data_IF_854575275054
#
_entry.id   IF_854575275054
#
_cell.length_a   1.000
_cell.length_b   1.000
_cell.length_c   1.000
_cell.angle_alpha   90.00
_cell.angle_beta   90.00
_cell.angle_gamma   90.00
#
_symmetry.space_group_name_H-M   'P 1'
#
loop_
_entity.id
_entity.type
_entity.pdbx_description
1 polymer ?
#
# COMPACT_ATOMS: atom_id res chain seq x y z
N UNK A 1 28.45 -5.58 11.37
CA UNK A 1 27.22 -4.96 11.79
C UNK A 1 26.89 -3.79 10.84
N UNK A 2 25.65 -3.17 10.57
CA UNK A 2 24.94 -2.39 9.89
C UNK A 2 25.93 -0.65 10.23
N UNK A 3 26.11 -0.23 9.16
CA UNK A 3 27.05 1.06 9.38
C UNK A 3 26.01 2.67 9.53
N UNK A 4 24.60 2.59 8.38
CA UNK A 4 23.55 3.19 8.92
C UNK A 4 22.29 2.92 9.25
N UNK A 5 21.36 3.55 9.09
CA UNK A 5 20.06 3.47 8.83
C UNK A 5 19.40 4.30 7.83
N UNK A 6 18.86 4.03 7.09
CA UNK A 6 17.66 4.84 5.83
C UNK A 6 16.12 3.82 6.46
N UNK A 7 15.43 5.02 6.84
CA UNK A 7 13.98 5.19 7.01
C UNK A 7 13.47 5.64 6.03
N UNK A 8 12.79 4.21 5.25
CA UNK A 8 11.07 4.35 4.39
C UNK A 8 9.98 4.45 4.86
N UNK A 9 9.38 5.61 5.32
CA UNK A 9 8.54 5.87 6.12
C UNK A 9 7.06 6.00 5.57
N UNK A 10 6.29 5.90 3.95
CA UNK A 10 5.59 6.20 3.16
C UNK A 10 5.71 7.01 2.00
N UNK A 11 4.87 7.46 1.86
CA UNK A 11 3.59 7.60 2.79
C UNK A 11 2.45 6.49 1.80
N UNK A 12 1.45 6.03 2.36
CA UNK A 12 0.68 5.04 2.06
C UNK A 12 0.20 5.22 0.31
N UNK A 13 -0.10 4.07 -0.43
CA UNK A 13 0.12 4.37 -1.88
C UNK A 13 1.12 5.08 -2.86
N UNK A 14 2.40 5.06 -2.48
CA UNK A 14 3.92 5.65 -3.02
C UNK A 14 4.42 4.02 -3.52
N UNK A 15 4.32 3.21 -3.58
CA UNK A 15 4.95 2.05 -4.18
C UNK A 15 5.55 1.28 -3.16
N UNK A 16 4.97 1.35 -2.01
CA UNK A 16 5.96 0.94 -0.87
C UNK A 16 5.65 -0.37 -0.73
N UNK A 17 4.61 -1.31 -1.55
CA UNK A 17 5.42 -3.00 -1.66
C UNK A 17 6.13 -3.33 -2.65
N UNK A 18 5.70 -2.76 -3.50
CA UNK A 18 7.33 -2.91 -4.86
C UNK A 18 8.35 -2.23 -4.19
N UNK A 19 8.98 -1.79 -3.52
CA UNK A 19 9.72 -1.43 -2.99
C UNK A 19 10.37 -2.35 -2.02
N UNK A 20 9.30 -2.78 -1.46
CA UNK A 20 9.77 -3.48 0.05
C UNK A 20 9.87 -5.13 -1.19
N UNK A 21 8.77 -5.64 -1.73
CA UNK A 21 9.10 -6.54 -2.61
C UNK A 21 10.38 -6.90 -3.51
N UNK A 22 11.28 -5.58 -3.91
CA UNK A 22 12.34 -5.24 -4.54
C UNK A 22 13.48 -5.86 -3.70
N UNK A 23 13.47 -5.20 -2.71
CA UNK A 23 14.54 -5.08 -1.55
C UNK A 23 14.58 -6.70 -0.92
N UNK A 24 13.01 -7.34 -0.54
CA UNK A 24 13.15 -8.97 0.10
C UNK A 24 13.68 -9.95 -0.60
N UNK A 25 13.05 -9.91 -2.24
CA UNK A 25 13.58 -10.51 -3.24
C UNK A 25 15.12 -10.56 -3.55
N UNK A 26 15.69 -9.50 -2.97
CA UNK A 26 17.46 -9.39 -3.77
C UNK A 26 17.19 -9.23 -4.99
N UNK A 27 16.33 -8.48 -5.54
CA UNK A 27 15.70 -8.16 -6.80
C UNK A 27 16.88 -7.08 -7.82
N UNK A 28 18.05 -6.81 -6.89
CA UNK A 28 18.68 -5.92 -7.53
C UNK A 28 20.79 -5.76 -6.93
N UNK A 29 21.11 -5.18 -7.87
CA UNK A 29 22.81 -5.38 -7.68
C UNK A 29 23.23 -3.94 -7.59
N UNK A 30 24.51 -3.63 -6.60
CA UNK A 30 25.69 -2.84 -6.49
C UNK A 30 27.07 -3.23 -6.14
N UNK A 31 27.84 -2.72 -6.61
CA UNK A 31 29.43 -3.42 -6.36
C UNK A 31 29.73 -2.35 -5.34
N UNK A 32 29.27 -0.86 -5.13
CA UNK A 32 30.02 -0.08 -4.07
C UNK A 32 28.94 0.10 -3.09
N UNK A 33 27.87 -0.49 -2.92
CA UNK A 33 27.10 -0.57 -1.34
C UNK A 33 26.13 -1.59 -1.81
N UNK A 34 25.71 -1.74 -0.07
CA UNK A 34 25.07 -2.98 0.61
C UNK A 34 24.16 -2.03 1.18
N UNK A 35 22.70 -3.17 0.99
CA UNK A 35 21.50 -2.61 1.93
C UNK A 35 21.49 -4.15 2.74
N UNK A 36 20.72 -3.91 3.81
CA UNK A 36 20.07 -4.86 4.41
C UNK A 36 18.92 -4.51 4.87
N UNK A 37 17.48 -5.40 4.10
CA UNK A 37 16.54 -5.02 4.52
C UNK A 37 16.29 -5.64 5.78
N UNK A 38 14.40 -4.94 6.07
CA UNK A 38 14.28 -5.99 7.67
C UNK A 38 13.56 -6.74 7.02
N UNK A 39 13.45 -8.17 7.89
CA UNK A 39 13.21 -9.49 7.39
C UNK A 39 11.10 -8.98 6.89
N UNK A 40 10.83 -8.46 7.78
CA UNK A 40 9.03 -8.74 7.55
C UNK A 40 8.93 -7.81 6.80
N UNK A 41 7.68 -7.97 5.22
CA UNK A 41 7.42 -6.48 4.56
C UNK A 41 6.03 -6.13 5.63
N UNK A 42 5.83 -5.13 5.35
CA UNK A 42 4.63 -4.42 5.79
C UNK A 42 4.37 -4.23 7.32
N UNK A 43 4.97 -4.01 7.75
CA UNK A 43 5.87 -4.22 9.28
C UNK A 43 4.67 -3.22 10.26
N UNK A 44 3.60 -3.29 10.17
CA UNK A 44 2.50 -2.68 11.14
C UNK A 44 2.82 -2.87 12.64
N UNK A 45 3.10 -3.75 13.15
CA UNK A 45 3.38 -4.25 14.20
C UNK A 45 4.50 -3.01 14.82
N UNK A 46 5.60 -2.73 14.14
CA UNK A 46 6.76 -1.97 14.36
C UNK A 46 6.27 -0.32 14.38
N UNK A 47 5.50 0.08 13.87
CA UNK A 47 4.67 1.55 13.79
C UNK A 47 3.51 1.62 15.04
N UNK A 48 2.87 0.55 15.48
CA UNK A 48 2.54 0.31 16.07
C UNK A 48 3.11 0.56 17.98
N UNK A 49 4.52 0.05 17.64
CA UNK A 49 5.25 0.36 18.70
C UNK A 49 5.48 1.71 19.09
N UNK A 50 5.28 2.48 18.07
CA UNK A 50 5.15 4.45 18.24
C UNK A 50 4.21 5.48 18.44
N UNK A 51 2.80 4.56 19.06
CA UNK A 51 2.09 5.04 19.33
C UNK A 51 2.37 5.59 20.78
N UNK A 52 1.42 6.69 21.02
CA UNK A 52 1.52 7.22 22.47
C UNK A 52 1.25 6.42 23.67
N UNK A 53 0.88 5.15 23.66
CA UNK A 53 0.12 4.24 24.43
C UNK A 53 0.67 2.78 24.01
N UNK A 54 1.90 2.92 23.91
CA UNK A 54 2.64 1.72 23.23
C UNK A 54 3.26 0.77 24.58
N UNK A 55 3.16 -0.10 24.81
CA UNK A 55 3.55 -0.81 26.17
C UNK A 55 5.24 -1.18 25.99
N UNK A 56 6.02 -0.49 26.49
CA UNK A 56 7.16 -0.92 26.43
C UNK A 56 7.78 -2.37 26.23
N UNK A 57 7.10 -3.04 27.03
CA UNK A 57 7.59 -4.33 26.19
C UNK A 57 7.13 -5.03 24.70
N UNK A 58 6.21 -4.59 24.49
CA UNK A 58 6.05 -4.36 22.86
C UNK A 58 7.01 -3.33 22.09
N UNK A 59 7.66 -2.60 22.67
CA UNK A 59 8.47 -1.61 22.07
C UNK A 59 9.90 -2.57 22.35
N UNK A 60 9.79 -3.15 23.21
CA UNK A 60 11.26 -3.85 23.13
C UNK A 60 11.33 -5.34 22.20
N UNK A 61 10.28 -6.31 22.20
CA UNK A 61 9.76 -6.60 21.21
C UNK A 61 9.90 -6.51 19.78
N UNK A 62 9.08 -5.29 19.43
CA UNK A 62 9.56 -4.87 18.01
C UNK A 62 11.10 -4.32 17.74
N UNK A 63 11.56 -3.63 18.12
CA UNK A 63 12.80 -2.64 17.92
C UNK A 63 14.05 -3.61 18.70
N UNK A 64 13.91 -4.54 19.69
CA UNK A 64 15.48 -5.61 19.97
C UNK A 64 15.10 -6.34 19.06
N UNK A 65 14.22 -7.12 18.94
CA UNK A 65 14.05 -8.36 17.34
C UNK A 65 15.17 -7.42 16.14
N UNK A 66 14.31 -6.25 15.58
CA UNK A 66 15.12 -5.94 14.47
C UNK A 66 16.42 -5.23 14.64
N UNK A 67 17.06 -5.20 16.04
CA UNK A 67 18.14 -4.85 16.19
C UNK A 67 19.34 -6.05 16.13
N UNK A 68 18.32 -6.78 17.12
CA UNK A 68 18.98 -8.64 16.86
C UNK A 68 19.30 -8.72 15.33
N UNK A 69 18.35 -9.00 14.54
CA UNK A 69 18.22 -9.13 12.89
C UNK A 69 19.38 -8.44 12.51
N UNK A 70 19.61 -6.86 12.53
CA UNK A 70 20.51 -6.63 11.37
C UNK A 70 21.86 -6.80 12.79
N UNK A 71 22.07 -6.92 13.60
CA UNK A 71 23.20 -7.33 14.24
C UNK A 71 24.27 -8.91 13.93
N UNK A 72 22.90 -9.45 13.01
CA UNK A 72 23.29 -11.01 12.61
C UNK A 72 23.56 -10.96 11.39
N UNK A 73 23.34 -9.84 10.54
CA UNK A 73 23.83 -9.30 9.51
C UNK A 73 25.36 -8.65 9.00
N UNK A 74 26.20 -8.54 7.97
CA UNK A 74 27.27 -8.00 8.04
C UNK A 74 27.55 -7.07 6.99
N UNK A 75 27.84 -5.57 7.42
CA UNK A 75 27.96 -4.40 6.55
C UNK A 75 26.57 -3.52 6.14
N UNK A 76 26.65 -2.33 5.58
CA UNK A 76 26.11 -1.52 5.38
C UNK A 76 24.95 -1.07 5.76
N UNK A 77 23.69 -0.35 5.06
CA UNK A 77 22.82 0.33 5.15
C UNK A 77 21.68 -0.61 6.05
N UNK A 78 21.14 -0.49 7.07
CA UNK A 78 19.63 -0.93 7.78
C UNK A 78 18.65 -0.41 6.68
N UNK A 79 18.11 -1.09 6.30
CA UNK A 79 16.87 -0.26 5.30
C UNK A 79 15.57 -1.16 6.73
N UNK A 80 15.10 0.03 7.14
CA UNK A 80 13.73 -0.23 7.42
C UNK A 80 12.28 0.31 6.64
N UNK A 81 11.30 -0.37 6.56
CA UNK A 81 10.04 0.27 5.54
C UNK A 81 8.79 -0.15 5.88
N UNK A 82 8.14 0.92 6.20
CA UNK A 82 6.75 0.76 6.35
C UNK A 82 5.64 1.91 6.23
N UNK A 83 4.72 2.03 5.26
CA UNK A 83 3.81 2.81 5.00
C UNK A 83 3.21 3.69 6.47
N UNK A 84 3.30 2.81 7.68
CA UNK A 84 2.26 3.04 8.81
C UNK A 84 2.92 4.12 9.83
N UNK A 85 4.86 4.06 9.27
CA UNK A 85 5.24 4.94 10.21
C UNK A 85 5.18 6.95 9.70
N UNK A 86 4.28 7.08 8.45
CA UNK A 86 4.06 8.36 7.58
C UNK A 86 2.66 9.00 9.20
N UNK A 87 2.28 8.31 9.71
CA UNK A 87 1.47 8.62 11.00
C UNK A 87 2.08 8.59 12.23
N UNK A 88 3.07 8.33 12.48
CA UNK A 88 3.60 8.18 13.24
C UNK A 88 4.65 9.60 14.00
N UNK A 89 4.63 9.78 15.16
CA UNK A 89 5.63 11.41 15.75
C UNK A 89 6.54 10.84 15.26
N UNK A 90 7.65 11.85 14.61
CA UNK A 90 9.07 11.69 14.42
C UNK A 90 9.92 11.61 15.41
N UNK A 91 9.91 12.54 16.43
CA UNK A 91 10.16 12.60 17.93
C UNK A 91 10.01 11.33 18.17
N UNK A 92 8.90 10.14 18.62
CA UNK A 92 9.03 8.92 19.08
C UNK A 92 9.91 8.29 18.55
N UNK A 93 9.42 8.31 17.04
CA UNK A 93 10.97 7.42 16.05
C UNK A 93 12.57 7.62 16.56
N UNK A 94 12.55 8.66 16.66
CA UNK A 94 13.79 9.07 16.62
C UNK A 94 14.51 8.89 18.28
N UNK A 95 13.67 8.98 19.04
CA UNK A 95 13.84 8.45 20.74
C UNK A 95 14.12 6.83 20.49
N UNK A 96 13.18 6.09 19.64
CA UNK A 96 13.98 4.48 19.95
C UNK A 96 14.77 4.08 18.93
N UNK A 97 14.87 5.28 17.90
CA UNK A 97 16.03 4.75 16.80
C UNK A 97 17.20 4.83 17.92
N UNK A 98 17.72 6.22 18.64
CA UNK A 98 18.90 6.35 19.47
C UNK A 98 18.98 4.96 20.88
N UNK A 99 17.91 4.88 20.99
CA UNK A 99 18.13 3.61 22.39
C UNK A 99 18.01 2.31 21.82
N UNK A 100 17.68 1.89 20.42
CA UNK A 100 18.23 0.46 19.55
C UNK A 100 19.02 0.30 18.71
N UNK A 101 19.71 1.67 18.30
CA UNK A 101 20.73 1.64 17.35
C UNK A 101 21.42 3.15 17.62
N UNK A 102 21.65 3.13 18.69
CA UNK A 102 23.22 3.91 19.17
C UNK A 102 24.31 4.72 18.72
N UNK A 103 24.21 5.77 18.75
CA UNK A 103 25.81 6.14 17.43
C UNK A 103 25.42 6.01 15.67
N UNK A 104 24.40 5.27 15.34
CA UNK A 104 23.86 4.99 13.89
C UNK A 104 23.57 6.33 13.23
N UNK A 105 24.35 6.98 11.97
CA UNK A 105 23.81 7.99 11.24
C UNK A 105 22.36 7.18 10.63
N UNK A 106 21.33 7.79 10.95
CA UNK A 106 19.11 7.54 10.57
C UNK A 106 18.97 9.22 9.51
N UNK A 107 18.96 8.14 8.44
CA UNK A 107 18.25 9.14 7.18
C UNK A 107 16.95 8.64 7.25
N UNK A 108 15.92 9.19 6.55
CA UNK A 108 14.65 9.13 6.64
C UNK A 108 14.39 9.14 4.63
N UNK A 109 13.36 8.55 4.08
CA UNK A 109 12.86 8.59 2.46
C UNK A 109 11.45 8.40 2.80
N UNK A 110 10.48 9.58 2.11
CA UNK A 110 9.12 10.14 2.03
C UNK A 110 9.07 9.72 0.47
N UNK A 111 8.20 8.81 0.05
CA UNK A 111 7.44 9.81 -0.64
C UNK A 111 5.78 10.40 -0.31
N UNK A 112 5.98 11.34 -1.49
CA UNK A 112 4.27 12.12 -1.04
C UNK A 112 3.45 11.86 -2.58
N UNK A 113 2.55 11.60 -2.60
CA UNK A 113 2.00 11.49 -3.93
C UNK A 113 0.89 12.63 -4.03
N UNK A 114 0.60 13.21 -5.09
CA UNK A 114 -0.28 14.29 -5.69
C UNK A 114 -1.76 13.84 -5.07
N UNK A 115 -2.59 15.01 -4.25
CA UNK A 115 -4.13 14.97 -3.62
C UNK A 115 -4.60 13.83 -4.43
N UNK A 116 -5.13 14.57 -5.83
CA UNK A 116 -6.03 13.95 -6.62
C UNK A 116 -5.44 12.32 -7.12
N UNK A 117 -4.57 11.84 -7.55
CA UNK A 117 -4.02 10.77 -7.69
C UNK A 117 -3.91 10.04 -6.32
N UNK A 118 -3.62 10.33 -5.39
CA UNK A 118 -4.02 9.94 -4.03
C UNK A 118 -5.49 9.84 -3.72
N UNK A 119 -6.14 9.93 -4.17
CA UNK A 119 -8.16 10.39 -3.78
C UNK A 119 -8.39 9.01 -4.57
N UNK A 120 -8.02 9.02 -5.90
CA UNK A 120 -8.00 7.58 -6.82
C UNK A 120 -7.50 6.45 -6.29
N UNK A 121 -6.32 6.65 -5.98
CA UNK A 121 -6.06 5.33 -5.70
C UNK A 121 -6.49 4.87 -3.96
N UNK A 122 -6.79 5.89 -2.68
CA UNK A 122 -7.67 5.31 -1.80
C UNK A 122 -9.06 5.02 -1.89
N UNK A 123 -9.41 5.29 -2.87
CA UNK A 123 -10.91 5.12 -3.56
C UNK A 123 -10.98 3.84 -3.86
N UNK A 124 -10.30 3.00 -4.74
CA UNK A 124 -9.90 1.73 -5.40
C UNK A 124 -9.68 1.04 -4.21
N UNK A 125 -8.65 1.43 -3.71
CA UNK A 125 -8.34 0.47 -2.07
C UNK A 125 -9.72 0.21 -1.27
N UNK A 126 -10.73 1.19 -0.94
CA UNK A 126 -11.51 0.92 0.09
C UNK A 126 -12.54 0.28 -0.54
N UNK A 127 -12.99 0.46 -1.98
CA UNK A 127 -13.69 -0.58 -2.69
C UNK A 127 -13.39 -2.13 -2.63
N UNK A 128 -12.10 -2.13 -2.84
CA UNK A 128 -11.27 -3.62 -3.01
C UNK A 128 -11.58 -3.75 -1.44
N UNK A 129 -11.65 -3.38 -0.34
CA UNK A 129 -11.04 -4.10 1.00
C UNK A 129 -12.53 -4.10 1.36
N UNK A 130 -13.42 -3.36 0.85
CA UNK A 130 -15.06 -3.09 0.99
C UNK A 130 -15.32 -2.60 2.68
N UNK A 131 -14.49 -1.38 2.61
CA UNK A 131 -14.40 -0.49 4.03
C UNK A 131 -15.07 1.38 3.45
N UNK A 132 -15.28 1.15 2.13
CA UNK A 132 -16.41 2.80 1.62
C UNK A 132 -17.60 1.27 0.48
N UNK A 133 -18.46 2.15 0.36
CA UNK A 133 -19.42 1.90 -0.86
C UNK A 133 -20.41 3.05 -0.83
N UNK A 134 -19.51 4.28 -0.92
CA UNK A 134 -20.14 5.31 -1.83
C UNK A 134 -19.78 5.74 -2.81
N UNK A 135 -20.11 6.78 -3.39
CA UNK A 135 -19.51 7.49 -4.64
C UNK A 135 -17.82 7.93 -4.63
N UNK A 136 -18.06 8.18 -5.73
CA UNK A 136 -16.22 9.26 -5.26
C UNK A 136 -16.18 10.42 -5.06
N UNK A 137 -17.35 11.29 -5.19
CA UNK A 137 -17.80 12.60 -5.00
C UNK A 137 -17.44 12.34 -3.24
N UNK A 138 -18.05 11.87 -3.14
CA UNK A 138 -18.33 11.23 -1.11
C UNK A 138 -17.38 11.31 -0.96
N UNK A 139 -16.56 9.99 -1.38
CA UNK A 139 -15.41 9.96 -1.15
C UNK A 139 -13.91 10.98 -1.01
N UNK A 140 -14.10 11.73 -2.00
CA UNK A 140 -13.44 13.07 -1.95
C UNK A 140 -13.54 14.20 -0.84
N UNK A 141 -14.62 14.46 -0.19
CA UNK A 141 -15.10 14.63 0.73
C UNK A 141 -15.17 14.09 1.76
N UNK A 142 -14.90 12.93 2.27
CA UNK A 142 -14.34 12.05 3.39
C UNK A 142 -13.35 12.45 3.32
N UNK A 143 -12.03 12.28 2.06
CA UNK A 143 -10.89 12.53 2.23
C UNK A 143 -10.21 14.06 2.89
N UNK A 144 -10.96 15.05 2.08
CA UNK A 144 -10.75 16.44 2.37
C UNK A 144 -11.05 16.62 3.67
N UNK A 145 -11.76 15.82 4.68
CA UNK A 145 -11.51 16.24 6.14
C UNK A 145 -10.33 15.27 7.07
N UNK A 146 -9.68 14.59 6.39
CA UNK A 146 -8.59 13.92 6.96
C UNK A 146 -7.30 14.90 7.06
N UNK A 147 -6.93 14.79 8.13
CA UNK A 147 -5.98 15.53 8.53
C UNK A 147 -4.30 15.61 7.87
N UNK A 148 -4.04 14.08 8.17
CA UNK A 148 -2.84 13.57 7.28
C UNK A 148 -2.54 13.51 5.82
N UNK A 149 -3.49 14.18 5.63
CA UNK A 149 -3.46 14.37 4.16
C UNK A 149 -3.49 15.62 3.71
N UNK A 150 -2.92 16.68 4.91
CA UNK A 150 -2.73 17.50 4.94
C UNK A 150 -1.07 17.98 4.85
N UNK A 151 -0.13 17.96 3.67
CA UNK A 151 1.21 17.69 3.86
C UNK A 151 2.07 18.62 4.04
N UNK A 152 1.66 20.04 3.95
CA UNK A 152 2.57 21.00 4.31
C UNK A 152 2.77 21.18 5.70
N UNK A 153 1.69 20.56 7.03
CA UNK A 153 1.94 20.95 8.23
C UNK A 153 2.39 19.01 8.70
N UNK A 154 2.36 18.19 7.79
CA UNK A 154 3.19 17.06 8.13
C UNK A 154 4.32 16.95 8.39
N UNK A 155 5.23 17.20 7.19
CA UNK A 155 6.52 17.05 6.64
C UNK A 155 7.87 18.10 7.23
N UNK A 156 7.23 19.20 6.72
CA UNK A 156 8.18 20.06 8.19
C UNK A 156 8.64 19.34 9.72
N UNK A 157 7.45 18.60 10.45
CA UNK A 157 8.23 18.07 11.55
C UNK A 157 8.95 16.84 11.66
N UNK A 158 8.85 16.44 10.35
CA UNK A 158 10.27 15.03 9.95
C UNK A 158 11.23 16.12 9.58
N UNK A 159 11.60 16.83 8.79
CA UNK A 159 12.48 17.85 8.31
C UNK A 159 13.42 18.31 9.73
N UNK A 160 12.27 19.00 10.48
CA UNK A 160 12.63 19.34 12.16
C UNK A 160 13.37 18.15 13.30
N UNK A 161 12.84 17.05 13.08
CA UNK A 161 13.46 15.58 13.79
C UNK A 161 14.74 15.44 13.06
N UNK A 162 14.50 15.19 11.83
CA UNK A 162 16.07 14.80 10.64
C UNK A 162 16.87 15.25 10.23
N UNK A 163 16.51 16.72 10.38
CA UNK A 163 17.13 17.46 9.52
C UNK A 163 17.62 17.66 7.86
N UNK A 164 18.73 17.77 7.34
CA UNK A 164 19.55 17.01 6.17
C UNK A 164 19.17 15.49 6.32
N UNK A 165 19.25 14.83 6.74
CA UNK A 165 18.68 13.44 6.81
C UNK A 165 17.31 13.38 6.39
N UNK A 166 16.46 13.93 6.23
CA UNK A 166 14.70 13.66 5.23
C UNK A 166 15.54 14.00 4.27
N UNK A 167 14.92 12.97 2.88
CA UNK A 167 14.78 13.25 1.93
C UNK A 167 13.34 12.89 1.70
N UNK A 168 12.45 14.31 0.88
CA UNK A 168 10.83 13.58 0.61
C UNK A 168 11.00 13.78 -1.17
N UNK A 169 10.79 13.17 -2.05
CA UNK A 169 10.31 12.71 -3.03
C UNK A 169 9.20 12.98 -3.23
N UNK A 170 8.61 13.86 -4.80
CA UNK A 170 6.86 13.45 -5.38
C UNK A 170 6.81 12.53 -5.89
N UNK A 171 6.06 11.49 -5.63
CA UNK A 171 5.66 10.38 -6.42
C UNK A 171 4.78 10.53 -7.61
N UNK A 172 5.61 11.20 -8.34
CA UNK A 172 5.09 11.93 -9.96
C UNK A 172 5.91 11.38 -10.87
N UNK A 173 5.81 10.52 -12.14
CA UNK A 173 6.53 10.54 -13.05
C UNK A 173 7.21 10.66 -13.49
N UNK A 174 7.37 11.90 -13.73
CA UNK A 174 8.22 13.04 -14.22
C UNK A 174 9.63 13.65 -13.43
N UNK A 175 9.48 12.94 -12.07
CA UNK A 175 10.54 13.83 -11.04
C UNK A 175 11.03 12.03 -10.45
N UNK A 176 10.28 11.22 -10.56
CA UNK A 176 11.03 9.58 -10.45
C UNK A 176 12.21 9.32 -11.24
N UNK A 177 13.22 9.08 -10.82
CA UNK A 177 14.26 8.23 -11.31
C UNK A 177 13.88 7.27 -12.24
N UNK A 178 13.82 7.55 -13.56
CA UNK A 178 13.21 6.63 -14.56
C UNK A 178 11.87 6.72 -14.75
N UNK A 179 11.25 7.16 -13.84
CA UNK A 179 9.55 6.86 -13.98
C UNK A 179 9.38 6.00 -12.92
N UNK A 180 10.11 5.65 -12.16
CA UNK A 180 9.94 4.13 -10.95
C UNK A 180 10.56 4.59 -9.49
N UNK A 181 9.70 4.18 -8.96
CA UNK A 181 10.13 4.40 -7.50
C UNK A 181 10.44 3.82 -6.79
N UNK A 182 10.93 2.51 -7.38
CA UNK A 182 11.80 1.38 -6.82
C UNK A 182 13.61 1.85 -7.43
N UNK A 183 13.66 1.88 -8.46
CA UNK A 183 14.82 3.21 -9.18
C UNK A 183 14.91 4.42 -8.33
N UNK A 184 14.06 5.46 -7.93
CA UNK A 184 14.58 6.27 -7.87
C UNK A 184 14.50 5.89 -6.07
N UNK A 185 14.21 4.90 -5.42
CA UNK A 185 14.09 4.78 -3.93
C UNK A 185 15.67 3.93 -3.81
N UNK A 186 16.01 3.28 -4.62
CA UNK A 186 17.64 2.58 -4.87
C UNK A 186 18.51 3.28 -4.53
N UNK A 187 18.59 4.40 -5.54
CA UNK A 187 19.50 5.14 -5.92
C UNK A 187 19.45 6.25 -4.83
N UNK A 188 18.55 6.61 -4.16
CA UNK A 188 18.73 7.15 -2.36
C UNK A 188 19.10 6.40 -1.38
N UNK A 189 19.29 4.99 -1.69
CA UNK A 189 19.33 4.40 -0.61
C UNK A 189 20.94 3.65 -0.80
N UNK A 190 21.18 3.85 -2.41
CA UNK A 190 22.38 3.23 -2.03
C UNK A 190 23.53 4.39 -2.43
N UNK A 191 22.77 5.73 -2.74
CA UNK A 191 23.49 6.95 -3.11
C UNK A 191 24.62 6.87 -4.30
N UNK A 192 24.20 6.00 -5.24
CA UNK A 192 25.03 5.87 -6.39
C UNK A 192 23.83 5.33 -7.61
N UNK A 193 23.95 5.92 -8.75
CA UNK A 193 23.19 5.66 -9.94
C UNK A 193 23.85 3.88 -10.24
N UNK A 194 25.14 3.50 -10.04
CA UNK A 194 25.78 2.28 -10.57
C UNK A 194 25.04 1.36 -9.79
N UNK A 195 23.82 0.92 -10.25
CA UNK A 195 22.70 -0.72 -10.05
C UNK A 195 21.95 -0.57 -10.79
N UNK A 196 21.88 -2.18 -10.71
CA UNK A 196 21.38 -3.18 -11.39
C UNK A 196 19.77 -3.60 -10.74
N UNK A 197 18.49 -3.26 -11.77
CA UNK A 197 17.44 -4.33 -11.02
C UNK A 197 16.88 -5.22 -11.93
N UNK A 198 17.12 -6.46 -11.04
CA UNK A 198 16.66 -7.37 -11.85
C UNK A 198 15.44 -7.78 -11.93
N UNK A 199 15.20 -8.50 -12.78
CA UNK A 199 13.34 -8.98 -12.96
C UNK A 199 12.68 -9.45 -12.22
N UNK A 200 11.38 -8.97 -11.59
CA UNK A 200 10.77 -9.20 -10.62
C UNK A 200 9.22 -9.39 -10.79
N UNK A 201 8.56 -10.32 -11.07
CA UNK A 201 7.36 -10.68 -11.58
C UNK A 201 6.38 -9.63 -10.72
N UNK A 202 6.24 -8.19 -10.69
CA UNK A 202 6.07 -7.18 -9.43
C UNK A 202 4.69 -6.32 -10.47
N UNK A 203 3.21 -7.01 -11.38
CA UNK A 203 2.15 -6.45 -11.83
C UNK A 203 1.29 -5.84 -10.71
N UNK A 204 1.29 -4.97 -9.75
CA UNK A 204 0.84 -4.27 -8.82
C UNK A 204 -0.06 -3.39 -10.21
N UNK A 205 -0.85 -3.89 -10.92
CA UNK A 205 -1.07 -2.79 -11.84
C UNK A 205 -2.73 -2.76 -10.91
N UNK A 206 -3.50 -1.71 -11.49
CA UNK A 206 -4.84 -0.83 -10.26
C UNK A 206 -5.95 -1.85 -11.25
N UNK A 207 -6.52 -1.71 -10.48
CA UNK A 207 -8.24 -2.58 -11.01
C UNK A 207 -8.98 -1.35 -11.48
N UNK A 208 -9.79 -1.74 -12.87
CA UNK A 208 -10.75 -1.31 -13.52
C UNK A 208 -12.03 -0.82 -13.04
N UNK A 209 -12.51 0.25 -13.20
CA UNK A 209 -13.77 0.34 -12.87
C UNK A 209 -14.53 -0.97 -12.88
N UNK A 210 -14.72 -1.66 -13.93
CA UNK A 210 -15.63 -3.12 -13.71
C UNK A 210 -15.36 -3.61 -13.14
N UNK A 211 -14.25 -4.06 -12.32
CA UNK A 211 -13.22 -5.09 -11.85
C UNK A 211 -13.60 -4.63 -10.62
N UNK A 212 -13.48 -2.97 -10.26
CA UNK A 212 -13.75 -2.54 -8.42
C UNK A 212 -15.34 -2.63 -8.33
N UNK A 213 -16.38 -2.60 -9.36
CA UNK A 213 -17.74 -2.24 -9.20
C UNK A 213 -18.16 -4.21 -9.05
N UNK A 214 -17.47 -4.90 -9.75
CA UNK A 214 -17.65 -6.60 -9.22
C UNK A 214 -16.96 -6.87 -7.83
N UNK A 215 -15.57 -6.46 -7.34
CA UNK A 215 -15.22 -6.24 -5.72
C UNK A 215 -16.07 -5.84 -5.12
N UNK A 216 -17.14 -4.97 -5.13
CA UNK A 216 -17.74 -3.87 -4.28
C UNK A 216 -19.09 -5.11 -4.08
N UNK A 217 -19.65 -5.64 -4.79
CA UNK A 217 -20.49 -6.54 -5.14
C UNK A 217 -20.08 -7.70 -3.94
N UNK A 218 -18.86 -8.27 -4.04
CA UNK A 218 -18.31 -9.47 -3.62
C UNK A 218 -18.34 -8.80 -1.87
N UNK A 219 -17.37 -7.94 -1.80
CA UNK A 219 -17.33 -7.42 0.00
C UNK A 219 -19.36 -7.07 0.22
N UNK A 220 -19.67 -6.37 -0.47
CA UNK A 220 -21.01 -6.24 0.13
C UNK A 220 -21.91 -7.63 0.59
N UNK A 221 -21.88 -9.01 -0.01
CA UNK A 221 -21.85 -10.01 0.53
C UNK A 221 -20.90 -10.61 2.07
N UNK A 222 -19.84 -10.46 1.94
CA UNK A 222 -18.78 -10.68 3.09
C UNK A 222 -19.18 -9.82 3.91
N UNK A 223 -19.18 -8.81 3.86
CA UNK A 223 -20.15 -7.72 5.06
C UNK A 223 -21.33 -8.21 5.65
N UNK A 224 -22.03 -8.77 5.21
CA UNK A 224 -23.39 -8.75 4.73
C UNK A 224 -23.73 -10.48 5.98
N UNK A 225 -22.67 -11.06 5.96
CA UNK A 225 -22.06 -12.64 6.01
C UNK A 225 -20.83 -12.21 7.48
N UNK A 226 -20.61 -10.90 7.95
CA UNK A 226 -20.13 -10.95 9.12
C UNK A 226 -18.39 -10.93 8.70
N UNK A 227 -18.10 -11.31 8.15
CA UNK A 227 -16.94 -11.44 7.90
C UNK A 227 -16.11 -10.50 8.26
N UNK A 228 -15.30 -10.92 9.22
CA UNK A 228 -14.18 -9.70 9.73
C UNK A 228 -13.33 -8.75 8.80
N UNK A 229 -13.44 -7.30 9.17
CA UNK A 229 -12.12 -6.71 8.34
C UNK A 229 -10.80 -6.99 7.94
N UNK A 230 -10.10 -7.96 8.62
CA UNK A 230 -8.61 -8.19 8.45
C UNK A 230 -8.93 -9.33 7.26
N UNK A 231 -10.02 -10.53 7.87
CA UNK A 231 -10.40 -11.07 6.36
C UNK A 231 -10.78 -10.55 5.08
N UNK A 232 -11.51 -10.23 5.08
CA UNK A 232 -12.34 -8.68 3.85
C UNK A 232 -10.66 -8.29 3.06
N UNK A 233 -9.72 -7.53 4.55
CA UNK A 233 -8.76 -7.22 3.27
C UNK A 233 -7.77 -7.93 2.75
N UNK A 234 -7.39 -9.69 3.59
CA UNK A 234 -6.86 -10.30 2.70
C UNK A 234 -7.49 -10.94 1.69
N UNK A 235 -8.72 -11.19 1.42
CA UNK A 235 -9.59 -11.26 0.24
C UNK A 235 -9.66 -10.47 -0.85
N UNK A 236 -9.53 -9.46 -0.79
CA UNK A 236 -9.66 -8.32 -1.41
C UNK A 236 -8.04 -8.03 -2.10
N UNK A 237 -6.89 -8.34 -1.47
CA UNK A 237 -5.64 -8.28 -1.77
C UNK A 237 -5.29 -9.34 -2.77
N UNK A 238 -5.99 -10.74 -2.19
CA UNK A 238 -5.68 -11.82 -2.55
C UNK A 238 -6.15 -11.83 -4.68
N UNK A 239 -8.12 -11.27 -4.30
CA UNK A 239 -8.49 -10.82 -5.62
C UNK A 239 -7.70 -10.31 -6.56
N UNK A 240 -7.12 -8.98 -6.16
CA UNK A 240 -6.14 -8.25 -6.95
C UNK A 240 -4.91 -8.81 -7.74
N UNK A 241 -3.96 -9.59 -6.90
CA UNK A 241 -2.98 -10.21 -7.13
C UNK A 241 -3.48 -11.58 -8.37
N UNK A 242 -4.59 -12.14 -8.25
CA UNK A 242 -5.31 -13.03 -9.09
C UNK A 242 -5.63 -12.54 -10.16
N UNK A 243 -6.24 -10.85 -10.25
CA UNK A 243 -6.65 -10.40 -11.28
C UNK A 243 -5.46 -9.85 -11.95
N UNK A 244 -4.33 -9.12 -11.23
CA UNK A 244 -3.34 -8.91 -12.10
C UNK A 244 -2.50 -9.32 -12.70
N UNK A 245 -2.49 -11.19 -12.41
CA UNK A 245 -2.22 -12.07 -13.34
C UNK A 245 -2.95 -12.19 -14.55
N UNK A 246 -3.74 -12.51 -14.38
CA UNK A 246 -5.02 -12.87 -15.24
C UNK A 246 -4.49 -12.39 -16.89
N UNK A 247 -4.75 -13.22 -17.59
CA UNK A 247 -4.64 -12.62 -19.41
C UNK A 247 -5.59 -12.20 -19.82
N UNK A 248 -5.70 -10.94 -20.68
CA UNK A 248 -6.74 -10.17 -21.47
C UNK A 248 -7.40 -9.22 -20.32
N UNK A 249 -6.63 -8.60 -19.74
CA UNK A 249 -7.56 -7.72 -18.75
C UNK A 249 -7.18 -6.32 -19.44
N UNK A 250 -8.75 -5.72 -19.84
CA UNK A 250 -9.00 -4.49 -20.11
C UNK A 250 -10.03 -3.78 -19.62
N UNK A 251 -10.06 -2.65 -19.34
CA UNK A 251 -11.35 -1.46 -19.28
C UNK A 251 -10.66 -0.41 -18.76
N UNK A 252 -11.66 0.68 -18.40
CA UNK A 252 -11.37 1.88 -17.93
C UNK A 252 -10.75 2.12 -16.50
N UNK A 253 -9.48 2.52 -16.41
CA UNK A 253 -9.28 2.63 -15.08
C UNK A 253 -10.01 3.65 -14.43
N UNK A 254 -10.46 4.07 -12.97
CA UNK A 254 -11.18 4.99 -12.16
C UNK A 254 -9.96 6.20 -12.52
N UNK A 255 -10.98 7.57 -12.70
CA UNK A 255 -10.84 8.99 -12.63
C UNK A 255 -11.23 9.41 -12.01
N UNK A 256 -11.08 10.61 -11.59
CA UNK A 256 -12.06 11.55 -10.95
C UNK A 256 -12.85 12.32 -12.12
N UNK A 257 -13.83 12.36 -11.83
CA UNK A 257 -15.07 13.58 -12.60
C UNK A 257 -14.85 14.77 -11.80
N UNK A 258 -15.01 16.03 -12.81
CA UNK A 258 -14.98 17.12 -13.11
C UNK A 258 -15.82 17.49 -11.53
N UNK A 259 -16.66 17.02 -10.96
CA UNK A 259 -16.95 17.69 -9.29
C UNK A 259 -15.94 17.34 -8.39
N UNK A 260 -15.88 15.42 -8.50
CA UNK A 260 -15.08 15.13 -7.79
C UNK A 260 -13.34 16.13 -7.76
N UNK A 261 -12.97 16.38 -9.02
CA UNK A 261 -11.39 16.72 -9.24
C UNK A 261 -11.97 18.78 -8.79
N UNK A 262 -12.91 19.30 -9.18
CA UNK A 262 -13.51 20.68 -8.60
C UNK A 262 -12.99 20.46 -7.34
N UNK A 263 -13.69 19.64 -6.35
CA UNK A 263 -13.66 20.01 -4.93
C UNK A 263 -12.14 19.45 -4.37
N UNK A 264 -11.69 18.64 -4.95
CA UNK A 264 -10.01 18.59 -4.36
C UNK A 264 -9.23 19.81 -4.27
N UNK A 265 -9.27 20.19 -5.92
CA UNK A 265 -8.32 21.31 -6.11
C UNK A 265 -8.48 22.51 -4.77
N UNK A 266 -10.19 22.67 -4.46
CA UNK A 266 -10.81 23.95 -4.05
C UNK A 266 -9.90 23.53 -2.17
N UNK A 267 -9.88 21.67 -2.04
CA UNK A 267 -9.67 21.73 -1.08
C UNK A 267 -8.22 21.62 -0.46
N UNK A 268 -7.02 21.17 -1.80
CA UNK A 268 -5.96 20.72 -1.12
C UNK A 268 -4.94 21.68 -1.83
N UNK A 269 -5.33 22.98 -2.79
CA UNK A 269 -4.46 23.64 -3.64
C UNK A 269 -3.42 24.63 -2.97
N UNK A 270 -3.86 24.91 -1.46
CA UNK A 270 -3.31 25.89 -0.82
C UNK A 270 -2.02 24.99 0.01
N UNK A 271 -2.41 24.05 -0.11
CA UNK A 271 -1.48 22.58 0.62
C UNK A 271 -0.49 22.44 0.09
N UNK A 272 -0.76 21.74 -1.34
CA UNK A 272 0.39 21.63 -2.20
C UNK A 272 1.33 23.03 -2.68
N UNK A 273 1.19 23.91 -3.06
CA UNK A 273 1.55 24.88 -3.37
C UNK A 273 2.93 25.49 -1.79
N UNK A 274 1.78 24.82 -1.06
CA UNK A 274 2.71 25.24 0.90
C UNK A 274 3.92 24.27 0.68
N UNK A 275 3.32 23.40 0.35
CA UNK A 275 4.34 21.64 0.08
C UNK A 275 5.90 21.87 -0.87
N UNK A 276 4.93 22.46 -2.62
CA UNK A 276 5.85 22.88 -3.29
C UNK A 276 6.65 23.84 -3.25
N UNK A 277 6.94 24.78 -2.08
CA UNK A 277 7.94 25.70 -1.81
C UNK A 277 8.54 25.69 -1.21
N UNK A 278 8.05 24.86 0.04
CA UNK A 278 9.23 24.55 1.09
C UNK A 278 10.00 23.02 0.87
N UNK A 279 9.78 22.66 0.08
CA UNK A 279 9.81 21.20 -0.27
C UNK A 279 10.96 20.98 -1.79
N UNK A 280 10.33 21.53 -2.93
CA UNK A 280 10.49 20.94 -4.04
C UNK A 280 11.53 22.65 -4.96
N UNK A 281 10.83 23.45 -4.38
CA UNK A 281 11.62 24.80 -5.11
C UNK A 281 10.84 25.29 -6.42
N UNK A 282 10.03 24.64 -6.93
CA UNK A 282 8.79 24.21 -8.00
C UNK A 282 7.20 23.97 -7.80
N UNK A 283 6.35 24.58 -8.79
CA UNK A 283 5.45 23.29 -8.64
C UNK A 283 5.42 21.99 -9.10
N UNK A 284 5.12 20.93 -8.20
CA UNK A 284 4.79 19.66 -8.62
C UNK A 284 3.51 19.27 -8.32
N UNK A 285 3.16 19.20 -7.21
CA UNK A 285 2.01 18.62 -6.26
C UNK A 285 0.63 19.64 -6.97
N UNK A 286 1.05 21.11 -7.07
CA UNK A 286 -0.53 22.39 -7.23
C UNK A 286 -0.42 21.75 -8.88
N UNK A 287 0.82 21.43 -9.83
CA UNK A 287 0.20 21.33 -11.36
C UNK A 287 -0.29 19.95 -11.60
N UNK A 288 -0.27 18.91 -10.44
CA UNK A 288 -0.45 17.54 -10.84
C UNK A 288 -2.25 18.16 -10.61
N UNK A 289 -2.35 18.88 -9.45
CA UNK A 289 -3.98 18.85 -9.30
C UNK A 289 -4.48 19.65 -10.17
N UNK A 290 -4.10 20.72 -10.64
CA UNK A 290 -4.88 21.49 -11.91
C UNK A 290 -4.81 20.74 -12.85
N UNK A 291 -3.85 19.62 -13.54
CA UNK A 291 -3.99 18.55 -14.64
C UNK A 291 -5.40 17.86 -14.44
N UNK A 292 -4.82 17.05 -12.91
CA UNK A 292 -6.06 16.63 -12.61
C UNK A 292 -7.33 17.13 -12.78
N UNK A 293 -7.79 18.30 -12.50
CA UNK A 293 -9.01 19.44 -12.68
C UNK A 293 -9.45 19.37 -14.29
N UNK A 294 -8.29 19.86 -14.91
CA UNK A 294 -8.22 20.34 -16.75
C UNK A 294 -8.63 19.01 -16.98
N UNK A 295 -8.05 17.79 -16.71
CA UNK A 295 -8.18 16.10 -17.94
C UNK A 295 -9.86 15.70 -16.74
N UNK A 296 -10.55 15.82 -15.82
CA UNK A 296 -11.65 15.33 -15.35
C UNK A 296 -12.90 15.15 -16.39
N UNK A 297 -13.60 13.76 -16.90
CA UNK A 297 -14.38 13.58 -17.43
C UNK A 297 -15.61 14.87 -16.88
N UNK A 298 -16.67 15.02 -17.54
CA UNK A 298 -18.33 16.18 -17.21
C UNK A 298 -18.34 15.14 -16.41
N UNK A 299 -18.59 13.37 -16.39
CA UNK A 299 -19.82 12.93 -16.07
C UNK A 299 -19.01 11.59 -14.77
N UNK A 300 -19.57 11.60 -14.20
CA UNK A 300 -18.78 10.40 -13.49
C UNK A 300 -18.72 9.04 -14.07
N UNK A 301 -18.05 7.82 -13.62
CA UNK A 301 -17.68 6.74 -13.50
C UNK A 301 -19.13 6.13 -13.12
N UNK A 302 -19.28 4.88 -13.27
CA UNK A 302 -20.74 4.24 -13.59
C UNK A 302 -19.53 2.77 -12.28
N UNK A 303 -20.02 3.01 -10.90
CA UNK A 303 -19.43 1.89 -10.20
C UNK A 303 -20.26 0.69 -9.87
N UNK A 304 -21.82 0.58 -10.41
CA UNK A 304 -22.45 -0.15 -10.14
C UNK A 304 -22.17 -1.37 -11.15
N UNK A 305 -22.93 -2.54 -10.22
CA UNK A 305 -22.27 -4.31 -10.43
C UNK A 305 -23.42 -4.35 -11.71
N UNK A 306 -24.19 -3.76 -11.72
CA UNK A 306 -25.50 -4.09 -12.76
C UNK A 306 -25.17 -3.40 -14.23
N UNK A 307 -23.95 -2.42 -14.48
CA UNK A 307 -23.78 -1.90 -15.71
C UNK A 307 -22.57 -2.86 -16.28
N UNK A 308 -21.97 -3.41 -15.58
CA UNK A 308 -20.73 -4.29 -15.52
C UNK A 308 -21.06 -5.64 -16.05
N UNK A 309 -22.11 -6.23 -15.09
CA UNK A 309 -22.25 -7.58 -14.66
C UNK A 309 -23.64 -8.17 -15.75
N UNK A 310 -23.91 -9.13 -15.98
CA UNK A 310 -24.89 -9.66 -15.86
C UNK A 310 -25.63 -10.41 -14.86
N UNK A 311 -26.63 -10.44 -14.78
CA UNK A 311 -27.54 -11.01 -13.98
C UNK A 311 -26.94 -12.64 -13.21
N UNK A 312 -26.81 -12.70 -14.50
CA UNK A 312 -25.81 -14.77 -13.92
C UNK A 312 -24.32 -14.47 -13.27
N UNK A 313 -23.65 -13.47 -14.20
CA UNK A 313 -22.63 -13.35 -13.48
C UNK A 313 -23.07 -12.88 -11.97
N UNK A 314 -23.72 -11.60 -11.66
CA UNK A 314 -23.55 -11.10 -10.18
C UNK A 314 -24.20 -12.27 -9.62
N UNK A 315 -25.11 -12.86 -9.83
CA UNK A 315 -25.59 -14.76 -9.19
C UNK A 315 -24.42 -15.22 -8.73
N UNK A 316 -22.93 -15.47 -9.43
CA UNK A 316 -22.12 -16.74 -9.63
C UNK A 316 -20.97 -15.63 -8.37
N UNK A 317 -20.96 -14.82 -8.82
CA UNK A 317 -20.15 -13.71 -8.16
C UNK A 317 -20.85 -13.65 -6.11
N UNK A 318 -22.12 -13.38 -6.43
CA UNK A 318 -22.58 -13.71 -4.66
C UNK A 318 -22.28 -15.17 -4.43
N UNK A 319 -22.79 -16.41 -5.15
CA UNK A 319 -22.29 -17.75 -4.64
C UNK A 319 -20.94 -18.09 -3.96
N UNK A 320 -20.85 -17.21 -4.58
CA UNK A 320 -18.61 -18.05 -4.55
C UNK A 320 -18.50 -17.31 -3.14
N UNK A 321 -18.95 -15.92 -3.07
CA UNK A 321 -18.63 -14.89 -1.73
C UNK A 321 -19.16 -15.39 -0.83
N UNK A 322 -20.26 -16.12 -0.79
CA UNK A 322 -21.17 -16.76 0.29
C UNK A 322 -20.77 -17.95 1.06
N UNK A 323 -19.94 -18.65 -0.05
CA UNK A 323 -19.17 -20.09 0.33
C UNK A 323 -17.45 -19.46 0.91
N UNK A 324 -17.22 -18.31 -0.01
CA UNK A 324 -15.60 -18.15 1.11
C UNK A 324 -16.42 -17.61 2.50
N UNK A 325 -17.17 -17.07 2.52
CA UNK A 325 -17.47 -16.51 3.86
C UNK A 325 -17.50 -17.83 4.99
N UNK A 326 -18.60 -18.36 4.71
CA UNK A 326 -18.87 -19.98 5.29
C UNK A 326 -17.58 -20.96 5.53
N UNK A 327 -16.94 -20.67 4.43
CA UNK A 327 -15.32 -21.67 4.80
C UNK A 327 -14.36 -20.70 5.75
N UNK A 328 -14.33 -19.39 5.85
CA UNK A 328 -13.51 -18.54 6.45
C UNK A 328 -14.34 -18.22 8.20
N UNK A 329 -15.77 -18.39 8.41
CA UNK A 329 -16.08 -18.52 9.31
C UNK A 329 -16.09 -19.84 9.93
N UNK A 330 -15.63 -20.84 9.28
CA UNK A 330 -15.42 -22.12 9.67
C UNK A 330 -14.00 -22.86 10.42
N UNK A 331 -13.03 -21.64 9.35
CA UNK A 331 -11.82 -22.30 10.14
C UNK A 331 -10.77 -20.53 9.70
N UNK A 332 -11.24 -19.55 10.50
CA UNK A 332 -10.29 -18.13 9.94
C UNK A 332 -9.19 -18.06 10.13
N UNK A 333 -7.68 -18.88 11.14
CA UNK A 333 -6.45 -18.81 11.14
C UNK A 333 -6.04 -19.58 10.05
N UNK A 334 -6.52 -20.48 9.29
CA UNK A 334 -6.02 -21.33 8.21
C UNK A 334 -5.74 -20.54 6.86
N UNK A 335 -6.98 -19.85 6.36
CA UNK A 335 -7.20 -18.66 5.25
C UNK A 335 -6.25 -17.46 5.58
N UNK A 336 -5.96 -17.30 6.95
CA UNK A 336 -5.13 -15.96 7.27
C UNK A 336 -3.71 -16.19 7.17
N UNK A 337 -3.08 -17.55 7.42
CA UNK A 337 -1.99 -17.73 7.59
C UNK A 337 -1.25 -17.95 6.18
N UNK A 338 -2.06 -18.94 5.64
CA UNK A 338 -2.22 -19.26 4.16
C UNK A 338 -1.75 -17.89 3.03
N UNK A 339 -2.59 -16.79 3.30
CA UNK A 339 -2.54 -15.83 2.47
C UNK A 339 -1.22 -15.20 3.02
N UNK A 340 -0.95 -14.76 4.20
CA UNK A 340 0.24 -13.96 5.08
C UNK A 340 1.21 -14.88 4.31
N UNK A 341 1.61 -16.22 4.07
CA UNK A 341 3.06 -17.05 3.38
C UNK A 341 2.71 -16.68 1.93
N UNK A 342 1.86 -16.86 1.45
CA UNK A 342 1.52 -15.96 -0.19
C UNK A 342 1.87 -15.32 -0.54
N UNK A 343 2.08 -13.85 0.72
CA UNK A 343 2.42 -12.90 0.06
C UNK A 343 4.19 -12.29 0.64
N UNK A 344 4.44 -13.14 1.47
CA UNK A 344 5.91 -13.36 2.31
C UNK A 344 5.67 -11.69 3.30
N UNK A 345 3.94 -12.11 3.79
CA UNK A 345 4.74 -11.58 5.45
C UNK A 345 4.94 -12.02 6.81
N UNK A 346 5.02 -13.58 6.31
CA UNK A 346 5.35 -14.72 7.63
C UNK A 346 6.26 -15.43 6.54
N UNK A 347 6.74 -16.02 7.05
CA UNK A 347 7.85 -17.00 6.18
C UNK A 347 6.86 -18.28 6.78
N UNK A 348 7.13 -19.58 6.11
CA UNK A 348 5.88 -20.64 5.88
C UNK A 348 6.56 -21.39 7.06
N UNK A 349 7.80 -21.38 7.72
CA UNK A 349 8.06 -21.91 9.21
C UNK A 349 7.79 -20.91 10.15
N UNK A 350 7.46 -19.77 10.42
CA UNK A 350 7.03 -19.30 11.62
C UNK A 350 4.71 -19.12 11.78
N UNK A 351 5.00 -20.52 10.52
CA UNK A 351 3.25 -20.73 11.12
C UNK A 351 3.15 -21.55 11.43
N UNK A 352 2.03 -22.21 12.57
CA UNK A 352 1.78 -23.13 12.80
C UNK A 352 1.32 -24.41 11.72
N UNK A 353 1.76 -25.65 11.93
CA UNK A 353 1.62 -26.83 11.14
C UNK A 353 0.69 -27.16 10.62
N UNK A 354 -0.15 -26.09 9.74
CA UNK A 354 -1.96 -26.88 9.12
C UNK A 354 -2.35 -28.07 9.09
N UNK A 355 -3.26 -28.63 10.17
CA UNK A 355 -3.57 -30.05 9.87
C UNK A 355 -4.25 -30.29 8.42
N UNK A 356 -4.99 -31.31 7.91
CA UNK A 356 -4.89 -32.08 6.56
C UNK A 356 -6.36 -30.90 6.36
N UNK A 357 -6.94 -30.84 7.22
CA UNK A 357 -8.44 -30.36 7.27
C UNK A 357 -8.50 -28.19 6.63
N UNK A 358 -7.57 -28.01 7.48
CA UNK A 358 -6.97 -26.67 7.61
C UNK A 358 -6.52 -26.18 6.14
N UNK A 359 -5.79 -27.26 5.70
CA UNK A 359 -5.48 -27.15 4.18
C UNK A 359 -6.25 -27.49 3.17
N UNK A 360 -6.97 -28.15 3.15
CA UNK A 360 -8.40 -28.21 2.45
C UNK A 360 -9.34 -27.08 2.31
N UNK A 361 -9.52 -26.68 3.84
CA UNK A 361 -10.60 -25.12 3.77
C UNK A 361 -9.95 -23.65 3.08
N UNK A 362 -8.55 -23.78 3.17
CA UNK A 362 -7.45 -22.84 2.59
C UNK A 362 -7.81 -22.63 1.21
N UNK A 363 -7.14 -24.68 0.94
CA UNK A 363 -7.61 -24.46 -0.96
C UNK A 363 -8.85 -23.96 -1.69
N UNK A 364 -9.67 -24.56 -0.48
CA UNK A 364 -11.51 -24.18 -1.16
C UNK A 364 -11.71 -22.54 -1.31
N UNK A 365 -11.23 -22.00 -0.16
CA UNK A 365 -10.96 -20.17 -0.76
C UNK A 365 -10.45 -20.08 -1.40
N UNK A 366 -9.07 -20.73 -1.69
CA UNK A 366 -8.63 -19.93 -3.24
C UNK A 366 -8.92 -20.68 -4.69
N UNK A 367 -9.52 -21.60 -4.63
CA UNK A 367 -10.47 -22.25 -5.77
C UNK A 367 -11.79 -21.54 -6.12
N UNK A 368 -12.60 -20.55 -5.05
CA UNK A 368 -13.44 -19.84 -4.51
C UNK A 368 -13.20 -18.59 -4.91
N UNK A 369 -11.95 -17.88 -5.05
CA UNK A 369 -11.28 -16.89 -5.51
C UNK A 369 -10.76 -16.91 -6.95
N UNK A 370 -10.98 -18.29 -7.33
CA UNK A 370 -10.48 -18.26 -9.21
C UNK A 370 -11.67 -17.93 -9.51
N UNK A 371 -12.84 -18.73 -9.40
CA UNK A 371 -13.77 -18.64 -9.68
C UNK A 371 -14.65 -16.98 -9.37
N UNK A 372 -14.48 -16.41 -8.77
CA UNK A 372 -14.55 -14.76 -8.42
C UNK A 372 -14.10 -14.37 -9.61
N UNK A 373 -12.75 -14.37 -9.69
CA UNK A 373 -11.32 -13.98 -10.65
C UNK A 373 -11.56 -14.14 -11.96
N UNK A 374 -12.51 -15.39 -12.68
CA UNK A 374 -12.71 -15.90 -14.01
C UNK A 374 -14.02 -14.78 -14.46
N UNK A 375 -15.04 -14.73 -13.58
CA UNK A 375 -16.08 -13.58 -13.70
C UNK A 375 -15.48 -12.32 -14.03
N UNK A 376 -14.93 -11.85 -12.79
CA UNK A 376 -14.18 -10.28 -12.99
C UNK A 376 -13.61 -10.17 -13.93
N UNK A 377 -12.52 -10.78 -14.77
CA UNK A 377 -11.93 -10.84 -15.80
C UNK A 377 -12.67 -10.66 -17.13
N UNK A 378 -13.47 -11.10 -16.95
CA UNK A 378 -14.93 -10.97 -18.44
C UNK A 378 -16.42 -10.16 -17.81
N UNK A 379 -15.69 -9.12 -17.97
CA UNK A 379 -16.73 -8.13 -17.65
C UNK A 379 -17.83 -8.48 -18.97
N UNK A 380 -19.44 -8.53 -18.64
CA UNK A 380 -20.29 -8.91 -19.98
C UNK A 380 -20.84 -7.04 -19.44
N UNK A 381 -20.93 -6.36 -20.97
CA UNK A 381 -21.85 -5.28 -20.42
C UNK A 381 -23.56 -5.87 -20.70
N UNK A 382 -23.93 -5.52 -20.31
CA UNK A 382 -25.38 -5.81 -20.00
C UNK A 382 -26.05 -5.16 -21.46
#
# INVERSE_FOLDING_TARGET
MIQDLLIHTGDPKTGTSSIQSVLNAGAWRCSTSRLVPQRHLNNAPLANALKADADPAFVQAQFGELRDWFASRGGGTGVISTEFLARRDPHRLRGVLRDYFPGLPVRTISYVRPHASRAVSAYGQRLKTGTFDGSLLEFCRFISSVPTLYYAKRFPAWRQVFGSGMILRPFVRSELREGDAVSDFLYHALGTGDFELLPLDTVNEALSVAELSGLRLVQRVLRGQEVADHHRLALGGALQRKLSAAPGRSGEKPVLDQASASHLLTAFRTDAQALDSQFFGKPVLEEELLRSHGNAPPTQQDFSPESHFSLRQRTCLDKAATRIAALIQKMPKAWRQEYQVSVSQRDAKDIEDHSPAQRRNAKAVWESLDAITAVLAQPTTA
#
